data_IF_264176133944
#
_entry.id   IF_264176133944
#
_cell.length_a   1.000
_cell.length_b   1.000
_cell.length_c   1.000
_cell.angle_alpha   90.00
_cell.angle_beta   90.00
_cell.angle_gamma   90.00
#
_symmetry.space_group_name_H-M   'P 1'
#
loop_
_entity.id
_entity.type
_entity.pdbx_description
1 polymer ?
#
# COMPACT_ATOMS: atom_id res chain seq x y z
N UNK A 1 -16.12 23.81 9.83
CA UNK A 1 -16.36 23.09 9.26
C UNK A 1 -15.40 21.87 8.52
N UNK A 2 -15.20 21.12 8.90
CA UNK A 2 -13.73 20.70 8.16
C UNK A 2 -13.84 20.43 6.71
N UNK A 3 -13.57 21.03 6.24
CA UNK A 3 -13.39 20.34 4.65
C UNK A 3 -12.24 19.80 4.50
N UNK A 4 -11.40 18.89 5.30
CA UNK A 4 -10.37 18.58 5.42
C UNK A 4 -10.64 16.64 5.71
N UNK A 5 -12.17 16.35 5.36
CA UNK A 5 -12.55 14.86 5.52
C UNK A 5 -12.93 14.31 4.11
N UNK A 6 -12.76 14.94 3.16
CA UNK A 6 -12.63 14.27 1.84
C UNK A 6 -12.13 13.21 2.08
N UNK A 7 -12.19 12.04 3.12
CA UNK A 7 -11.87 10.73 1.82
C UNK A 7 -12.40 10.57 0.23
N UNK A 8 -10.94 11.07 -0.26
CA UNK A 8 -11.02 10.73 -1.45
C UNK A 8 -10.94 9.01 -1.72
N UNK A 9 -12.46 8.36 -1.94
CA UNK A 9 -13.10 7.16 -2.38
C UNK A 9 -12.33 7.51 -3.32
N UNK A 10 -10.78 7.17 -3.52
CA UNK A 10 -10.21 6.77 -4.79
C UNK A 10 -10.03 5.44 -4.67
N UNK A 11 -10.94 4.89 -5.23
CA UNK A 11 -11.42 3.36 -5.61
C UNK A 11 -9.78 2.90 -6.24
N UNK A 12 -8.91 2.13 -5.09
CA UNK A 12 -7.89 1.74 -5.58
C UNK A 12 -8.09 0.39 -6.61
N UNK A 13 -7.47 0.60 -7.92
CA UNK A 13 -7.84 -0.31 -8.80
C UNK A 13 -7.86 -1.51 -8.67
N UNK A 14 -8.14 -2.64 -8.58
CA UNK A 14 -8.03 -4.27 -8.20
C UNK A 14 -7.24 -4.60 -8.82
N UNK A 15 -6.16 -5.13 -9.08
CA UNK A 15 -5.44 -6.02 -10.08
C UNK A 15 -5.53 -7.48 -9.85
N UNK A 16 -5.74 -8.63 -11.11
CA UNK A 16 -6.13 -10.11 -10.98
C UNK A 16 -5.05 -10.21 -11.45
N UNK A 17 -3.93 -11.24 -10.45
CA UNK A 17 -2.77 -11.77 -10.69
C UNK A 17 -3.15 -13.39 -10.84
N UNK A 18 -3.18 -13.81 -12.06
CA UNK A 18 -3.34 -15.26 -12.31
C UNK A 18 -2.04 -16.42 -11.91
N UNK A 19 -2.23 -16.80 -10.93
CA UNK A 19 -1.43 -17.97 -10.35
C UNK A 19 -1.57 -19.47 -11.30
N UNK A 20 -0.74 -20.27 -11.11
CA UNK A 20 -0.86 -21.51 -11.47
C UNK A 20 -2.05 -22.30 -10.58
N UNK A 21 -2.35 -22.02 -9.19
CA UNK A 21 -2.92 -22.74 -8.40
C UNK A 21 -4.74 -21.31 -8.33
N UNK A 22 -4.59 -20.76 -9.28
CA UNK A 22 -6.04 -19.70 -9.26
C UNK A 22 -5.56 -18.47 -9.21
N UNK A 23 -6.43 -17.59 -9.56
CA UNK A 23 -6.56 -15.80 -9.77
C UNK A 23 -6.66 -15.38 -8.30
N UNK A 24 -5.90 -14.42 -8.02
CA UNK A 24 -6.18 -14.02 -6.69
C UNK A 24 -5.88 -12.40 -7.09
N UNK A 25 -6.74 -11.41 -6.48
CA UNK A 25 -6.98 -10.25 -6.43
C UNK A 25 -6.27 -9.14 -5.09
N UNK A 26 -5.45 -8.41 -5.82
CA UNK A 26 -5.11 -7.32 -5.12
C UNK A 26 -5.36 -5.81 -5.07
N UNK A 27 -5.54 -4.98 -4.34
CA UNK A 27 -5.47 -3.40 -4.74
C UNK A 27 -4.03 -3.62 -4.95
N UNK A 28 -4.11 -2.58 -5.91
CA UNK A 28 -2.71 -1.93 -6.71
C UNK A 28 -1.70 -1.57 -5.77
N UNK A 29 -1.99 -0.94 -4.75
CA UNK A 29 -1.17 -0.37 -4.06
C UNK A 29 -0.48 -1.96 -3.16
N UNK A 30 -0.99 -2.56 -2.91
CA UNK A 30 -0.70 -4.05 -2.07
C UNK A 30 0.54 -4.91 -2.75
N UNK A 31 -0.38 -4.87 -4.30
CA UNK A 31 1.07 -5.28 -5.42
C UNK A 31 2.36 -4.73 -5.54
N UNK A 32 2.40 -3.51 -5.77
CA UNK A 32 3.50 -2.93 -5.66
C UNK A 32 4.05 -2.96 -4.02
N UNK A 33 3.68 -2.35 -3.51
CA UNK A 33 4.29 -2.86 -1.83
C UNK A 33 4.73 -4.39 -2.43
N UNK A 34 4.82 -5.21 -2.70
CA UNK A 34 5.22 -7.03 -2.94
C UNK A 34 6.29 -6.28 -3.87
N UNK A 35 6.68 -6.09 -4.55
CA UNK A 35 7.69 -5.69 -5.63
C UNK A 35 8.43 -4.52 -5.11
N UNK A 36 8.55 -4.01 -3.99
CA UNK A 36 9.07 -3.02 -3.02
C UNK A 36 9.07 -1.58 -3.01
N UNK A 37 8.25 -1.59 -3.59
CA UNK A 37 7.71 0.37 -3.94
C UNK A 37 6.44 0.38 -2.70
N UNK A 38 7.12 1.59 -2.01
CA UNK A 38 6.68 2.44 -1.26
C UNK A 38 6.09 3.98 -1.86
N UNK A 39 5.04 4.03 -1.60
CA UNK A 39 4.49 5.95 -1.94
C UNK A 39 4.71 6.83 -0.76
N UNK A 40 4.63 7.61 -0.94
CA UNK A 40 4.51 9.33 -0.41
C UNK A 40 3.66 9.98 -1.39
N UNK A 41 2.59 10.10 -0.95
CA UNK A 41 1.53 10.76 -1.59
C UNK A 41 0.97 12.20 -1.14
N UNK A 42 1.18 12.56 0.05
CA UNK A 42 0.63 13.37 1.32
C UNK A 42 1.65 14.05 1.43
N UNK A 43 1.27 15.24 2.76
CA UNK A 43 2.26 15.77 3.41
C UNK A 43 3.15 14.95 4.82
N UNK A 44 4.07 15.13 4.79
CA UNK A 44 4.62 14.22 6.29
C UNK A 44 3.67 14.41 7.51
N UNK A 45 2.88 13.60 8.35
CA UNK A 45 2.94 13.85 9.11
C UNK A 45 3.11 12.68 10.01
N UNK A 46 2.67 12.95 11.37
CA UNK A 46 3.32 11.69 12.51
C UNK A 46 2.53 10.36 11.60
N UNK A 47 1.18 10.42 11.51
CA UNK A 47 0.38 9.08 10.68
C UNK A 47 1.18 8.30 9.65
N UNK A 48 0.90 9.11 8.61
CA UNK A 48 2.13 9.50 7.23
C UNK A 48 3.59 8.21 7.69
N UNK A 49 4.40 8.97 8.47
CA UNK A 49 5.66 8.39 9.24
C UNK A 49 5.27 7.44 9.18
N UNK A 50 4.80 6.95 10.23
CA UNK A 50 4.21 5.50 11.19
C UNK A 50 4.07 3.95 10.08
N UNK A 51 3.13 4.90 9.10
CA UNK A 51 2.84 3.75 7.68
C UNK A 51 3.53 3.50 7.09
N UNK A 52 4.69 4.59 6.54
CA UNK A 52 5.79 4.19 5.93
C UNK A 52 7.06 3.26 6.57
N UNK A 53 7.45 3.55 7.63
CA UNK A 53 7.92 2.63 8.92
C UNK A 53 7.63 1.81 8.84
N UNK A 54 6.12 1.60 9.18
CA UNK A 54 5.80 0.28 9.03
C UNK A 54 5.96 -0.96 7.92
N UNK A 55 5.35 -0.47 6.57
CA UNK A 55 5.89 -0.80 5.83
C UNK A 55 7.00 -1.00 4.89
N UNK A 56 7.97 -0.53 5.49
CA UNK A 56 9.59 -0.65 5.20
C UNK A 56 10.08 -1.74 6.53
N UNK A 57 9.27 -1.72 7.45
CA UNK A 57 10.06 -3.54 8.24
C UNK A 57 9.05 -3.92 7.60
N UNK A 58 7.96 -4.42 7.18
CA UNK A 58 7.44 -5.05 6.84
C UNK A 58 7.83 -6.05 5.88
N UNK A 59 8.51 -4.82 4.75
CA UNK A 59 9.33 -5.32 3.39
C UNK A 59 10.73 -6.49 4.28
N UNK A 60 11.20 -5.25 4.98
CA UNK A 60 12.32 -6.00 5.38
C UNK A 60 12.59 -7.47 6.43
N UNK A 61 10.67 -7.69 6.92
CA UNK A 61 10.56 -8.88 7.60
C UNK A 61 10.24 -10.16 6.67
N UNK A 62 10.02 -9.90 4.97
CA UNK A 62 9.72 -10.60 4.11
C UNK A 62 11.24 -11.17 3.40
N UNK A 63 12.28 -10.23 3.47
CA UNK A 63 13.96 -10.88 3.36
C UNK A 63 13.91 -11.78 4.39
N UNK A 64 13.59 -13.27 3.94
CA UNK A 64 14.33 -14.12 4.57
C UNK A 64 15.85 -14.41 4.12
N UNK A 65 16.52 -13.61 4.60
CA UNK A 65 17.99 -13.91 4.29
C UNK A 65 18.24 -15.41 5.25
#
# INVERSE_FOLDING_TARGET
MNEFFRAQNYLVPTVVESSARGERAYDLYSRLLRERIVFLGTGVDDTVANLICAQMLFLESEDSD
#
